data_IF_131095561393
#
_entry.id   IF_131095561393
#
_cell.length_a   1.000
_cell.length_b   1.000
_cell.length_c   1.000
_cell.angle_alpha   90.00
_cell.angle_beta   90.00
_cell.angle_gamma   90.00
#
_symmetry.space_group_name_H-M   'P 1'
#
loop_
_entity.id
_entity.type
_entity.pdbx_description
1 polymer ?
#
# COMPACT_ATOMS: atom_id res chain seq x y z
N UNK A 1 20.88 19.31 2.75
CA UNK A 1 20.06 18.55 1.70
C UNK A 1 20.19 16.54 1.83
N UNK A 2 21.86 16.38 1.90
CA UNK A 2 22.23 15.07 2.30
C UNK A 2 21.05 14.51 3.41
N UNK A 3 21.08 14.83 4.61
CA UNK A 3 19.91 14.37 5.17
C UNK A 3 19.31 13.67 5.09
N UNK A 4 18.20 14.35 4.48
CA UNK A 4 17.00 13.72 3.76
C UNK A 4 17.07 12.31 3.07
N UNK A 5 18.07 12.13 2.57
CA UNK A 5 18.11 10.97 1.21
C UNK A 5 18.69 9.42 2.46
N UNK A 6 19.63 10.06 3.05
CA UNK A 6 19.96 9.03 4.27
C UNK A 6 18.96 8.60 5.67
N UNK A 7 18.28 9.85 5.39
CA UNK A 7 17.25 9.18 6.72
C UNK A 7 16.09 8.64 6.22
N UNK A 8 15.57 8.64 4.77
CA UNK A 8 14.84 7.48 3.76
C UNK A 8 15.38 6.38 3.75
N UNK A 9 16.82 6.09 3.75
CA UNK A 9 17.33 4.81 3.28
C UNK A 9 17.53 4.15 4.34
N UNK A 10 17.78 4.73 5.89
CA UNK A 10 17.53 4.44 7.31
C UNK A 10 16.28 3.76 7.90
N UNK A 11 15.52 4.43 7.23
CA UNK A 11 14.01 4.00 7.53
C UNK A 11 13.31 3.18 6.88
N UNK A 12 14.33 2.61 6.01
CA UNK A 12 13.57 1.71 5.59
C UNK A 12 13.57 0.16 6.31
N UNK A 13 15.24 -0.10 6.70
CA UNK A 13 15.63 -1.52 7.03
C UNK A 13 14.35 -1.69 8.57
N UNK A 14 13.46 -0.58 8.62
CA UNK A 14 12.50 -1.09 9.75
C UNK A 14 11.19 -1.25 9.28
N UNK A 15 11.15 -0.38 8.07
CA UNK A 15 9.43 -0.41 7.54
C UNK A 15 9.57 -2.05 6.50
N UNK A 16 8.40 -3.01 7.11
CA UNK A 16 8.46 -4.08 6.13
C UNK A 16 8.35 -3.90 4.62
N UNK A 17 8.38 -5.04 3.47
CA UNK A 17 7.96 -4.94 2.31
C UNK A 17 6.56 -4.36 2.37
N UNK A 18 5.88 -4.38 3.11
CA UNK A 18 4.07 -4.18 3.00
C UNK A 18 4.17 -3.11 2.82
N UNK A 19 4.77 -2.46 3.68
CA UNK A 19 4.27 -0.74 4.24
C UNK A 19 5.18 0.00 3.20
N UNK A 20 6.33 -0.73 2.48
CA UNK A 20 7.41 0.16 1.52
C UNK A 20 6.46 0.18 0.18
N UNK A 21 5.59 -1.49 -0.41
CA UNK A 21 5.21 -1.03 -1.30
C UNK A 21 3.25 0.18 -1.16
N UNK A 22 2.78 -0.13 -0.08
CA UNK A 22 1.43 0.49 0.19
C UNK A 22 2.01 2.55 -0.40
N UNK A 23 3.36 2.34 0.43
CA UNK A 23 3.73 4.20 0.44
C UNK A 23 4.00 4.35 -1.03
N UNK A 24 4.55 2.95 -2.14
CA UNK A 24 5.12 3.33 -3.36
C UNK A 24 3.60 3.85 -4.11
N UNK A 25 2.82 2.77 -3.78
CA UNK A 25 1.42 2.73 -4.37
C UNK A 25 0.59 4.25 -3.95
N UNK A 26 1.04 4.83 -2.82
CA UNK A 26 0.26 5.95 -2.64
C UNK A 26 0.85 7.34 -3.26
N UNK A 27 2.29 6.94 -3.32
CA UNK A 27 3.16 8.32 -4.05
C UNK A 27 2.37 8.25 -5.81
N UNK A 28 2.21 7.19 -6.07
CA UNK A 28 1.44 6.96 -7.52
C UNK A 28 -0.08 7.17 -7.61
N UNK A 29 -0.56 7.79 -6.47
CA UNK A 29 -2.15 8.55 -6.59
C UNK A 29 -2.73 7.07 -6.32
N UNK A 30 -2.97 5.88 -5.78
CA UNK A 30 -3.51 5.01 -5.18
C UNK A 30 -4.05 5.28 -3.89
N UNK A 31 -5.42 5.21 -3.35
CA UNK A 31 -5.70 5.33 -2.31
C UNK A 31 -5.75 4.36 -1.12
N UNK A 32 -6.08 4.10 -0.49
CA UNK A 32 -5.45 3.11 0.55
C UNK A 32 -7.25 2.19 0.85
N UNK A 33 -8.46 2.32 0.11
CA UNK A 33 -9.84 2.09 -0.14
C UNK A 33 -9.53 1.75 -1.64
N UNK A 34 -8.67 2.17 -2.80
CA UNK A 34 -8.99 1.53 -3.93
C UNK A 34 -7.71 0.14 -4.06
N UNK A 35 -6.57 0.45 -3.10
CA UNK A 35 -5.92 -0.91 -3.13
C UNK A 35 -6.44 -1.99 -2.13
N UNK A 36 -7.49 -1.07 -0.99
CA UNK A 36 -8.67 -2.59 -0.29
C UNK A 36 -8.93 -3.25 -1.34
N UNK A 37 -10.01 -2.38 -2.24
CA UNK A 37 -10.71 -3.36 -3.26
C UNK A 37 -10.08 -3.79 -3.95
N UNK A 38 -9.16 -3.76 -5.06
CA UNK A 38 -8.13 -4.75 -5.78
C UNK A 38 -7.41 -5.48 -4.91
N UNK A 39 -7.11 -5.53 -3.83
CA UNK A 39 -6.73 -6.77 -2.72
C UNK A 39 -7.79 -7.97 -2.59
N UNK A 40 -8.98 -7.38 -2.32
CA UNK A 40 -10.33 -8.25 -1.67
C UNK A 40 -10.19 -8.09 -0.46
N UNK A 41 -9.49 -6.92 0.55
CA UNK A 41 -9.46 -6.73 2.13
C UNK A 41 -9.37 -5.45 1.89
N UNK A 42 -10.40 -5.28 3.84
CA UNK A 42 -11.01 -3.98 4.14
C UNK A 42 -10.35 -2.85 4.25
N UNK A 43 -10.46 -2.02 4.05
CA UNK A 43 -9.40 -0.53 4.25
C UNK A 43 -8.89 -0.79 5.79
N UNK A 44 -9.73 -0.81 6.46
CA UNK A 44 -9.10 -0.58 7.87
C UNK A 44 -7.90 -2.15 8.03
N UNK A 45 -7.67 -3.04 7.37
CA UNK A 45 -6.40 -4.07 6.92
C UNK A 45 -5.68 -3.69 6.80
N UNK A 46 -5.63 -2.78 5.76
CA UNK A 46 -4.43 -1.91 4.73
C UNK A 46 -4.00 -0.93 6.08
N UNK A 47 -4.88 -0.49 6.67
CA UNK A 47 -4.54 0.81 7.48
C UNK A 47 -3.63 0.35 8.65
N UNK A 48 -3.63 -0.59 9.01
CA UNK A 48 -3.00 -1.91 9.94
C UNK A 48 -2.14 -2.00 9.72
N UNK A 49 -1.61 -2.72 8.38
CA UNK A 49 -0.82 -2.83 7.34
C UNK A 49 0.05 -1.90 7.39
N UNK A 50 -0.59 -0.20 7.17
CA UNK A 50 0.43 0.32 6.54
C UNK A 50 1.21 1.09 7.82
N UNK A 51 0.74 1.32 9.15
CA UNK A 51 0.99 1.40 10.23
C UNK A 51 1.86 0.11 10.82
N UNK A 52 1.98 -0.99 10.61
CA UNK A 52 3.06 -1.61 11.16
C UNK A 52 2.51 -2.59 12.28
N UNK A 53 0.40 -2.36 12.32
CA UNK A 53 -0.11 -2.74 13.50
C UNK A 53 -0.06 -4.27 13.39
N UNK A 54 -0.29 -4.91 12.22
CA UNK A 54 -0.50 -6.12 11.71
C UNK A 54 0.26 -6.38 10.18
N UNK A 55 0.29 -7.55 10.12
CA UNK A 55 0.93 -8.22 9.18
C UNK A 55 -0.27 -8.83 7.96
N UNK A 56 -0.08 -8.89 6.96
CA UNK A 56 -1.29 -9.59 6.01
C UNK A 56 -1.21 -11.73 6.39
N UNK A 57 -1.68 -11.94 6.13
CA UNK A 57 -1.31 -13.30 6.48
C UNK A 57 -0.90 -14.43 5.64
N UNK A 58 -1.18 -13.54 4.05
CA UNK A 58 -0.60 -14.35 3.25
C UNK A 58 0.40 -13.61 2.46
N UNK A 59 1.54 -12.29 3.21
CA UNK A 59 2.06 -11.51 3.03
C UNK A 59 2.81 -11.81 1.20
N UNK A 60 3.52 -12.93 0.89
CA UNK A 60 3.81 -13.02 -0.26
C UNK A 60 3.03 -12.59 -1.57
N UNK A 61 1.21 -13.31 -1.71
CA UNK A 61 0.75 -13.34 -2.26
C UNK A 61 -0.07 -12.20 -2.26
N UNK A 62 -0.16 -11.46 -1.16
CA UNK A 62 -0.26 -9.66 -1.29
C UNK A 62 1.02 -8.59 -2.01
N UNK A 63 1.95 -9.12 -1.14
CA UNK A 63 2.96 -8.28 -2.20
C UNK A 63 3.01 -8.26 -3.90
N UNK A 64 3.04 -9.59 -4.44
CA UNK A 64 2.87 -10.07 -5.89
C UNK A 64 1.63 -9.72 -6.41
N UNK A 65 0.53 -9.31 -5.72
CA UNK A 65 -0.46 -8.68 -6.20
C UNK A 65 -0.40 -7.07 -6.18
N UNK A 66 0.10 -6.57 -5.39
CA UNK A 66 1.09 -4.86 -4.95
C UNK A 66 1.57 -4.60 -5.76
N UNK A 67 2.72 -5.57 -6.72
CA UNK A 67 3.74 -5.59 -7.84
C UNK A 67 3.18 -5.53 -8.63
N UNK A 68 2.02 -6.32 -9.07
CA UNK A 68 0.84 -5.65 -10.24
C UNK A 68 0.33 -4.67 -10.54
N UNK A 69 0.01 -4.31 -9.54
CA UNK A 69 -0.93 -2.95 -9.11
C UNK A 69 0.20 -1.59 -9.37
N UNK A 70 1.07 -1.62 -9.26
CA UNK A 70 2.43 -0.65 -9.29
C UNK A 70 2.96 -0.86 -11.20
N UNK A 71 2.92 -1.58 -11.80
CA UNK A 71 2.98 -1.76 -13.06
C UNK A 71 1.72 -1.38 -14.17
N UNK A 72 0.89 -0.67 -13.18
CA UNK A 72 -0.61 -0.67 -13.84
C UNK A 72 -0.27 0.96 -14.12
N UNK A 73 -0.59 1.46 -15.72
CA UNK A 73 -0.90 2.65 -16.49
C UNK A 73 -1.99 3.56 -15.66
N UNK A 74 -2.45 2.92 -15.05
CA UNK A 74 -4.26 3.93 -14.41
C UNK A 74 -4.45 2.84 -13.40
N UNK A 75 -5.17 3.95 -12.67
CA UNK A 75 -5.27 3.81 -11.27
C UNK A 75 -7.47 3.39 -11.18
N UNK A 76 -7.92 2.75 -11.20
CA UNK A 76 -9.11 2.34 -10.84
C UNK A 76 -10.12 3.28 -9.94
N UNK A 77 -10.74 4.13 -11.05
CA UNK A 77 -11.79 4.67 -9.97
C UNK A 77 -12.83 4.42 -10.30
N UNK A 78 -12.90 3.80 -8.80
CA UNK A 78 -14.75 3.36 -8.39
C UNK A 78 -15.17 4.33 -7.42
N UNK A 79 -16.37 4.64 -8.35
CA UNK A 79 -17.58 5.43 -7.66
C UNK A 79 -18.07 4.72 -6.75
N UNK A 80 -17.92 4.71 -5.03
CA UNK A 80 -18.49 4.61 -4.05
C UNK A 80 -20.25 5.06 -3.68
N UNK A 81 -21.26 3.70 -4.35
CA UNK A 81 -22.22 4.52 -3.89
C UNK A 81 -22.32 4.40 -2.56
N UNK A 82 -22.86 5.25 -2.08
CA UNK A 82 -23.27 5.19 -0.72
C UNK A 82 -24.76 5.06 -0.71
N UNK A 83 -24.92 3.82 -0.83
CA UNK A 83 -25.94 2.76 -0.42
C UNK A 83 -26.56 3.43 0.87
N UNK A 84 -27.26 4.01 1.12
CA UNK A 84 -28.14 4.82 2.04
C UNK A 84 -28.89 3.82 2.87
#
# INVERSE_FOLDING_TARGET
MLLIHIAIVYYNESMNDVQQKITELESKGWTLAALADELGNHWTSLSKWKAGDRSPANARSVLRSMDSLLKRKRIPKRKRYETK
#
